data_IF_584796643257
#
_entry.id   IF_584796643257
#
_cell.length_a   1.000
_cell.length_b   1.000
_cell.length_c   1.000
_cell.angle_alpha   90.00
_cell.angle_beta   90.00
_cell.angle_gamma   90.00
#
_symmetry.space_group_name_H-M   'P 1'
#
loop_
_entity.id
_entity.type
_entity.pdbx_description
1 polymer ?
#
# COMPACT_ATOMS: atom_id res chain seq x y z
N UNK A 1 2.68 10.12 12.91
CA UNK A 1 1.77 9.92 14.08
C UNK A 1 2.04 8.38 14.80
N UNK A 2 2.34 7.62 15.86
CA UNK A 2 2.23 6.57 16.34
C UNK A 2 0.82 5.80 15.65
N UNK A 3 1.38 4.04 15.85
CA UNK A 3 0.44 3.63 15.64
C UNK A 3 -1.10 2.89 16.16
N UNK A 4 -1.04 3.53 17.81
CA UNK A 4 -1.67 3.76 18.49
C UNK A 4 -2.85 5.16 18.21
N UNK A 5 -2.30 6.20 17.70
CA UNK A 5 -2.64 6.93 17.11
C UNK A 5 -4.05 7.14 15.63
N UNK A 6 -3.08 6.16 14.89
CA UNK A 6 -3.52 5.43 13.71
C UNK A 6 -4.68 4.74 14.28
N UNK A 7 -4.52 3.66 14.94
CA UNK A 7 -5.49 2.84 15.09
C UNK A 7 -6.88 3.37 15.28
N UNK A 8 -7.15 5.07 16.08
CA UNK A 8 -7.48 5.48 16.90
C UNK A 8 -8.43 6.29 15.42
N UNK A 9 -7.57 6.44 14.14
CA UNK A 9 -8.49 7.54 12.99
C UNK A 9 -9.09 6.23 12.50
N UNK A 10 -8.54 4.66 12.40
CA UNK A 10 -9.39 4.17 11.85
C UNK A 10 -10.52 3.30 12.36
N UNK A 11 -10.69 3.84 13.87
CA UNK A 11 -11.40 3.26 14.54
C UNK A 11 -12.78 4.17 14.22
N UNK A 12 -12.22 5.83 14.12
CA UNK A 12 -13.66 6.84 14.11
C UNK A 12 -13.89 6.81 12.42
N UNK A 13 -12.76 6.43 11.62
CA UNK A 13 -13.12 6.62 10.27
C UNK A 13 -14.26 5.01 10.06
N UNK A 14 -14.10 4.27 10.27
CA UNK A 14 -14.47 2.85 10.30
C UNK A 14 -16.46 2.86 9.53
N UNK A 15 -16.76 3.52 10.42
CA UNK A 15 -18.57 3.69 10.10
C UNK A 15 -18.78 4.33 8.98
N UNK A 16 -18.08 5.24 8.57
CA UNK A 16 -18.25 5.80 7.18
C UNK A 16 -18.13 4.76 5.72
N UNK A 17 -17.30 3.81 6.04
CA UNK A 17 -17.40 2.35 5.11
C UNK A 17 -18.18 1.65 4.60
N UNK A 18 -19.31 1.87 6.24
CA UNK A 18 -20.51 0.68 5.69
C UNK A 18 -21.80 1.61 4.96
N UNK A 19 -21.19 2.78 4.29
CA UNK A 19 -22.60 3.09 3.47
C UNK A 19 -21.88 2.11 1.59
N UNK A 20 -20.65 1.57 1.53
CA UNK A 20 -19.90 0.79 0.62
C UNK A 20 -20.75 -0.05 0.88
N UNK A 21 -21.61 -1.02 -0.55
CA UNK A 21 -21.66 -2.66 -0.72
C UNK A 21 -20.53 -3.74 0.06
N UNK A 22 -19.32 -3.31 -0.41
CA UNK A 22 -18.28 -4.33 -0.87
C UNK A 22 -17.32 -3.98 0.19
N UNK A 23 -16.79 -5.33 0.81
CA UNK A 23 -16.12 -4.86 1.80
C UNK A 23 -14.85 -3.77 1.53
N UNK A 24 -14.17 -3.40 2.47
CA UNK A 24 -13.03 -2.50 2.29
C UNK A 24 -11.81 -2.87 1.57
N UNK A 25 -11.37 -2.19 0.66
CA UNK A 25 -9.92 -2.76 0.16
C UNK A 25 -8.81 -2.13 0.32
N UNK A 26 -7.57 -2.60 0.71
CA UNK A 26 -6.89 -1.55 0.66
C UNK A 26 -5.72 -1.94 -0.51
N UNK A 27 -5.15 -0.84 -1.18
CA UNK A 27 -3.91 -0.47 -1.96
C UNK A 27 -2.67 0.00 -1.80
N UNK A 28 -2.17 -0.74 -2.25
CA UNK A 28 -0.56 -0.18 -1.51
C UNK A 28 0.10 0.04 -2.85
N UNK A 29 0.82 1.44 -2.52
CA UNK A 29 1.61 2.33 -3.40
C UNK A 29 2.61 2.32 -3.21
N UNK A 30 3.94 2.60 -4.00
CA UNK A 30 5.12 3.72 -3.84
C UNK A 30 4.50 4.91 -4.45
N UNK A 31 5.13 6.31 -3.94
CA UNK A 31 4.92 7.68 -4.57
C UNK A 31 5.91 7.93 -5.39
N UNK A 32 6.64 6.94 -6.36
CA UNK A 32 7.29 7.60 -7.41
C UNK A 32 8.40 9.02 -6.67
N UNK A 33 8.11 8.95 -5.73
CA UNK A 33 8.65 9.93 -4.99
C UNK A 33 9.77 10.36 -4.02
N UNK A 34 10.03 11.23 -3.54
CA UNK A 34 11.30 11.29 -2.60
C UNK A 34 10.87 10.78 -1.09
N UNK A 35 11.60 10.47 -0.81
CA UNK A 35 11.57 9.35 0.99
C UNK A 35 10.93 10.53 1.99
N UNK A 36 10.82 12.00 1.67
CA UNK A 36 9.75 13.08 3.01
C UNK A 36 8.93 13.78 2.42
N UNK A 37 8.25 13.42 1.13
CA UNK A 37 7.46 13.75 0.47
C UNK A 37 6.11 12.94 0.55
N UNK A 38 4.64 13.30 1.20
CA UNK A 38 3.98 12.67 0.93
C UNK A 38 2.63 13.59 0.24
N UNK A 39 1.87 12.81 -0.75
CA UNK A 39 0.67 13.29 -1.11
C UNK A 39 -0.41 12.75 -1.00
N UNK A 40 -1.35 14.05 -1.07
CA UNK A 40 -2.53 14.05 -0.97
C UNK A 40 -3.70 12.86 -1.90
N UNK A 41 -3.29 12.07 -2.69
CA UNK A 41 -3.91 11.41 -3.47
C UNK A 41 -4.22 10.00 -2.83
N UNK A 42 -3.69 9.95 -1.31
CA UNK A 42 -3.16 8.78 -0.65
C UNK A 42 -3.61 9.23 0.46
N UNK A 43 -4.80 8.32 1.31
CA UNK A 43 -4.74 8.59 2.47
C UNK A 43 -3.65 8.20 3.63
N UNK A 44 -2.80 7.61 3.74
CA UNK A 44 -1.34 7.46 4.33
C UNK A 44 -0.57 7.13 3.03
N UNK A 45 0.69 7.96 3.87
CA UNK A 45 2.14 7.91 3.00
C UNK A 45 3.00 7.91 4.51
N UNK A 46 4.09 6.68 4.57
CA UNK A 46 4.61 6.36 4.66
C UNK A 46 6.69 6.80 4.81
N UNK A 47 6.71 7.58 5.44
CA UNK A 47 8.28 7.99 4.69
C UNK A 47 9.43 7.09 5.29
N UNK A 48 10.71 7.66 4.82
CA UNK A 48 11.98 6.77 4.57
C UNK A 48 11.79 5.71 6.52
N UNK A 49 11.83 6.70 7.19
CA UNK A 49 11.85 6.16 8.77
C UNK A 49 10.97 5.63 9.24
N UNK A 50 10.03 5.32 8.49
CA UNK A 50 8.62 4.46 8.96
C UNK A 50 7.45 5.55 9.59
N UNK A 51 7.57 6.60 9.71
CA UNK A 51 6.52 7.84 10.16
C UNK A 51 5.29 7.43 9.30
N UNK A 52 4.55 7.20 9.91
CA UNK A 52 2.72 7.45 9.59
C UNK A 52 2.19 8.91 9.55
N UNK A 53 2.27 9.70 8.23
CA UNK A 53 1.51 10.44 7.81
C UNK A 53 0.18 10.43 7.17
N UNK A 54 -1.52 11.32 7.89
CA UNK A 54 -1.99 11.07 7.02
C UNK A 54 -1.87 12.23 6.20
N UNK A 55 -2.18 11.96 4.70
CA UNK A 55 -2.17 12.79 3.67
C UNK A 55 -3.49 13.19 3.55
N UNK A 56 -4.57 12.61 3.47
CA UNK A 56 -5.78 12.42 2.89
C UNK A 56 -6.98 12.27 4.52
N UNK A 57 -7.77 12.56 4.86
CA UNK A 57 -8.99 12.04 5.79
C UNK A 57 -9.23 10.79 5.21
N UNK A 58 -9.46 9.20 5.61
CA UNK A 58 -10.23 8.32 5.93
C UNK A 58 -11.20 8.39 5.33
N UNK A 59 -12.03 9.32 5.43
CA UNK A 59 -13.64 9.68 5.32
C UNK A 59 -13.56 10.22 3.24
N UNK A 60 -12.17 10.81 2.86
CA UNK A 60 -12.58 10.84 1.59
C UNK A 60 -11.98 10.07 1.10
N UNK A 61 -12.84 10.28 -0.62
CA UNK A 61 -11.91 9.31 -1.43
C UNK A 61 -10.75 9.50 -2.12
N UNK A 62 -10.03 8.61 -1.87
CA UNK A 62 -8.65 8.64 -2.70
C UNK A 62 -8.19 8.66 -4.13
N UNK A 63 -7.31 9.21 -4.55
CA UNK A 63 -7.36 9.39 -5.98
C UNK A 63 -5.51 8.88 -6.66
N UNK A 64 -6.17 7.34 -5.86
CA UNK A 64 -4.65 6.38 -6.07
C UNK A 64 -4.31 5.23 -7.00
N UNK A 65 -5.95 4.93 -7.28
CA UNK A 65 -6.16 3.34 -8.00
C UNK A 65 -7.25 3.49 -8.81
N UNK A 66 -6.81 2.90 -10.00
CA UNK A 66 -7.95 3.79 -11.41
C UNK A 66 -9.11 3.05 -10.99
N UNK A 67 -10.66 3.35 -11.42
CA UNK A 67 -11.67 2.72 -11.05
C UNK A 67 -12.17 2.05 -9.49
N UNK A 68 -10.79 1.75 -8.54
CA UNK A 68 -10.64 1.27 -7.12
C UNK A 68 -11.01 2.32 -6.26
N UNK A 69 -11.38 3.54 -6.30
CA UNK A 69 -10.59 4.07 -5.42
C UNK A 69 -11.73 4.21 -4.30
N UNK A 70 -13.33 4.29 -4.84
CA UNK A 70 -14.38 4.56 -3.90
C UNK A 70 -14.73 3.19 -2.91
N UNK A 71 -14.67 3.11 -1.72
CA UNK A 71 -14.55 2.33 -0.74
C UNK A 71 -13.76 1.49 -0.13
N UNK A 72 -12.22 2.07 -0.77
CA UNK A 72 -11.05 1.76 -0.44
C UNK A 72 -10.21 2.58 0.35
N UNK A 73 -9.32 2.02 0.87
CA UNK A 73 -7.73 2.84 1.76
C UNK A 73 -6.69 2.23 0.45
N UNK A 74 -5.99 3.54 0.65
CA UNK A 74 -5.04 4.25 -0.43
C UNK A 74 -3.64 4.15 0.87
N UNK A 75 -2.83 3.23 0.55
CA UNK A 75 -1.74 3.34 1.06
C UNK A 75 -0.26 3.79 0.34
N UNK A 76 1.02 4.74 0.87
CA UNK A 76 1.95 4.95 -0.22
C UNK A 76 2.60 4.67 0.29
N UNK A 77 4.01 4.38 0.03
CA UNK A 77 5.57 3.97 0.57
C UNK A 77 5.87 5.82 0.07
N UNK A 78 6.93 6.72 1.11
CA UNK A 78 7.26 7.67 -0.02
C UNK A 78 8.71 7.19 -0.42
N UNK A 79 8.73 6.70 -1.58
CA UNK A 79 10.16 6.04 -2.02
C UNK A 79 9.82 6.40 -3.95
N UNK A 80 11.02 5.42 -4.67
CA UNK A 80 11.35 5.38 -5.46
C UNK A 80 11.06 6.45 -6.45
N UNK A 81 11.78 7.50 -6.11
CA UNK A 81 12.09 8.62 -6.85
C UNK A 81 13.12 8.49 -8.13
N UNK A 82 12.84 8.98 -9.13
CA UNK A 82 13.66 8.35 -10.60
C UNK A 82 13.36 7.11 -10.64
N UNK A 83 12.73 6.33 -10.00
CA UNK A 83 12.57 4.53 -10.92
C UNK A 83 12.01 4.59 -12.50
N UNK A 84 12.31 3.54 -12.85
CA UNK A 84 12.60 3.45 -14.02
C UNK A 84 12.08 1.89 -14.71
N UNK A 85 10.86 1.85 -15.26
CA UNK A 85 10.14 0.65 -15.19
C UNK A 85 10.03 0.37 -16.89
N UNK A 86 10.72 -0.90 -17.15
CA UNK A 86 10.61 -1.97 -18.31
C UNK A 86 9.53 -2.88 -18.61
N UNK A 87 9.53 -2.78 -20.12
CA UNK A 87 8.33 -3.51 -20.74
C UNK A 87 8.99 -4.78 -21.02
N UNK A 88 9.16 -6.08 -20.40
CA UNK A 88 9.59 -7.03 -21.02
C UNK A 88 8.64 -8.47 -20.52
N UNK A 89 9.31 -9.99 -21.09
CA UNK A 89 9.31 -11.11 -20.31
C UNK A 89 9.52 -11.71 -19.25
N UNK A 90 9.74 -11.23 -17.82
CA UNK A 90 8.44 -10.67 -17.54
C UNK A 90 9.28 -9.00 -17.48
N UNK A 91 8.63 -8.27 -17.08
CA UNK A 91 8.62 -6.94 -16.71
C UNK A 91 9.63 -6.74 -15.86
N UNK A 92 10.44 -5.56 -15.95
CA UNK A 92 11.64 -5.47 -15.13
C UNK A 92 11.27 -3.64 -14.54
N UNK A 93 12.17 -3.38 -13.55
CA UNK A 93 11.95 -2.20 -13.06
C UNK A 93 13.13 -2.09 -11.97
N UNK A 94 13.68 -0.51 -11.81
CA UNK A 94 15.34 -0.34 -11.29
C UNK A 94 14.03 1.26 -9.86
N UNK A 95 14.53 0.37 -8.97
CA UNK A 95 14.00 1.12 -7.81
C UNK A 95 14.14 2.78 -8.09
N UNK A 96 15.38 3.36 -8.92
CA UNK A 96 16.05 4.06 -7.70
C UNK A 96 16.86 4.42 -7.08
N UNK A 97 17.72 5.47 -6.23
CA UNK A 97 18.36 5.43 -5.41
C UNK A 97 17.44 5.82 -4.23
N UNK A 98 16.35 5.67 -3.90
CA UNK A 98 15.79 6.18 -2.72
C UNK A 98 14.41 4.56 -3.16
N UNK A 99 14.62 3.14 -3.18
CA UNK A 99 14.16 1.79 -2.77
C UNK A 99 13.49 2.45 -1.78
N UNK A 100 12.15 1.07 -1.82
CA UNK A 100 11.59 1.10 -0.18
C UNK A 100 12.71 0.81 1.31
N UNK A 101 12.45 1.31 2.05
CA UNK A 101 13.19 0.75 3.23
C UNK A 101 12.60 -0.24 3.88
N UNK A 102 13.80 -0.56 5.03
CA UNK A 102 13.28 -2.05 5.65
C UNK A 102 11.97 -1.07 6.70
N UNK A 103 12.65 -0.11 7.38
CA UNK A 103 11.45 0.78 7.94
C UNK A 103 10.25 0.86 7.49
N UNK A 104 10.20 1.67 6.25
CA UNK A 104 8.66 1.50 5.25
C UNK A 104 7.87 0.09 5.55
N UNK A 105 8.43 -0.61 4.92
CA UNK A 105 8.01 -2.36 4.66
C UNK A 105 7.40 -2.89 5.96
N UNK A 106 8.46 -2.63 7.02
CA UNK A 106 7.95 -3.32 8.61
C UNK A 106 6.75 -2.19 8.60
N UNK A 107 6.77 -1.17 9.04
CA UNK A 107 5.10 0.15 9.41
C UNK A 107 4.42 0.14 8.28
N UNK A 108 4.58 -0.51 7.30
CA UNK A 108 3.50 -1.12 6.43
C UNK A 108 3.12 -2.12 6.50
N UNK A 109 3.53 -2.83 6.70
CA UNK A 109 2.86 -4.48 7.66
C UNK A 109 1.97 -4.79 8.80
N UNK A 110 2.83 -3.31 9.80
CA UNK A 110 2.09 -3.25 11.08
C UNK A 110 0.71 -2.23 10.61
N UNK A 111 0.68 -1.54 9.41
CA UNK A 111 -0.65 -0.96 9.80
C UNK A 111 -1.58 -1.76 8.82
N UNK A 112 -1.21 -2.61 7.55
CA UNK A 112 -2.16 -3.55 6.92
C UNK A 112 -2.75 -4.56 8.15
N UNK A 113 -1.84 -4.98 9.07
CA UNK A 113 -2.38 -5.60 10.38
C UNK A 113 -3.54 -5.02 11.03
N UNK A 114 -3.26 -4.20 11.47
CA UNK A 114 -3.92 -3.12 12.36
C UNK A 114 -5.42 -2.65 11.49
N UNK A 115 -5.35 -2.31 10.08
CA UNK A 115 -6.58 -2.21 9.16
C UNK A 115 -7.00 -3.36 9.31
N UNK A 116 -6.58 -4.65 9.06
CA UNK A 116 -7.36 -5.66 8.81
C UNK A 116 -8.00 -6.12 10.34
N UNK A 117 -7.50 -6.07 11.20
CA UNK A 117 -8.21 -6.05 12.99
C UNK A 117 -9.21 -5.02 12.75
N UNK A 118 -9.11 -4.15 12.70
CA UNK A 118 -10.43 -2.88 13.08
C UNK A 118 -11.65 -3.48 11.82
N UNK A 119 -11.33 -3.73 10.56
CA UNK A 119 -12.29 -3.73 9.93
C UNK A 119 -12.54 -4.80 9.83
N UNK A 120 -11.97 -6.00 10.56
CA UNK A 120 -12.54 -6.97 10.42
C UNK A 120 -12.80 -8.42 8.72
N UNK A 121 -11.02 -7.36 8.40
CA UNK A 121 -10.85 -8.11 6.66
C UNK A 121 -10.19 -9.11 6.47
N UNK A 122 -9.76 -10.25 5.74
CA UNK A 122 -8.73 -10.81 6.06
C UNK A 122 -7.29 -10.33 5.41
N UNK A 123 -6.70 -10.84 5.57
CA UNK A 123 -5.18 -10.24 5.23
C UNK A 123 -4.68 -11.28 3.95
N UNK A 124 -5.52 -10.81 2.34
CA UNK A 124 -5.60 -12.16 1.60
C UNK A 124 -5.29 -10.91 -0.15
N UNK A 125 -5.43 -11.76 -1.32
CA UNK A 125 -5.28 -10.79 -2.76
C UNK A 125 -6.34 -10.19 -3.03
N UNK A 126 -7.43 -11.07 -2.12
CA UNK A 126 -8.80 -9.88 -2.51
C UNK A 126 -9.08 -8.30 -1.85
N UNK A 127 -8.37 -8.63 -0.34
CA UNK A 127 -8.32 -7.02 0.14
C UNK A 127 -6.94 -5.82 0.13
N UNK A 128 -6.03 -6.91 0.26
CA UNK A 128 -5.06 -5.98 0.29
C UNK A 128 -4.09 -6.55 -1.08
N UNK A 129 -3.82 -6.01 -2.40
CA UNK A 129 -3.29 -5.60 -3.29
C UNK A 129 -2.36 -4.55 -3.17
N UNK A 130 -1.13 -4.78 -3.88
CA UNK A 130 -0.59 -3.91 -4.51
C UNK A 130 -0.62 -3.20 -5.89
N UNK A 131 -0.70 -1.90 -6.13
CA UNK A 131 -1.10 -1.38 -7.58
C UNK A 131 -0.74 -2.14 -8.68
N UNK A 132 0.58 -3.02 -8.51
CA UNK A 132 0.78 -3.59 -9.75
C UNK A 132 -0.12 -5.17 -9.87
N UNK A 133 -0.74 -5.46 -8.71
CA UNK A 133 -1.31 -6.72 -9.02
C UNK A 133 -3.23 -6.31 -9.51
N UNK A 134 -3.15 -5.38 -8.46
CA UNK A 134 -4.92 -4.27 -9.15
C UNK A 134 -4.55 -4.01 -10.36
N UNK A 135 -3.67 -3.29 -10.92
CA UNK A 135 -3.66 -3.28 -12.68
C UNK A 135 -2.93 -4.44 -13.37
N UNK A 136 -2.74 -5.81 -13.15
CA UNK A 136 -2.44 -6.60 -13.48
C UNK A 136 -3.97 -7.62 -13.54
N UNK A 137 -4.91 -7.66 -12.73
CA UNK A 137 -6.09 -7.80 -12.75
C UNK A 137 -6.98 -7.01 -13.91
N UNK A 138 -6.72 -5.67 -13.52
CA UNK A 138 -7.89 -4.93 -14.45
C UNK A 138 -7.39 -4.79 -16.07
N UNK A 139 -6.07 -5.25 -16.43
CA UNK A 139 -5.57 -5.19 -17.52
C UNK A 139 -5.15 -3.49 -18.11
N UNK A 140 -4.86 -2.86 -17.07
CA UNK A 140 -4.19 -1.34 -17.31
C UNK A 140 -2.76 -1.13 -16.95
N UNK A 141 -2.02 -0.51 -17.57
CA UNK A 141 -0.88 0.56 -17.19
C UNK A 141 0.41 0.26 -17.97
N UNK A 142 0.06 -0.59 -18.62
CA UNK A 142 1.91 -1.19 -18.54
C UNK A 142 2.25 0.24 -19.81
N UNK A 143 2.28 0.83 -20.43
CA UNK A 143 2.26 1.49 -21.29
C UNK A 143 2.36 3.13 -21.34
N UNK A 144 1.56 4.00 -20.39
CA UNK A 144 1.23 4.88 -20.66
C UNK A 144 1.20 5.55 -19.14
N UNK A 145 1.90 4.56 -17.98
CA UNK A 145 1.99 4.92 -16.46
C UNK A 145 2.72 3.46 -15.87
N UNK A 146 3.56 3.63 -14.23
CA UNK A 146 4.23 3.07 -14.13
C UNK A 146 2.91 2.40 -13.21
N UNK A 147 2.25 2.07 -12.94
CA UNK A 147 0.89 1.24 -12.01
C UNK A 147 1.22 -0.26 -11.84
N UNK A 148 1.31 -1.06 -13.49
CA UNK A 148 1.94 -2.13 -13.26
C UNK A 148 3.24 -2.53 -12.66
N UNK A 149 4.08 -1.47 -12.15
CA UNK A 149 5.41 -1.52 -11.41
C UNK A 149 5.52 -1.20 -10.23
N UNK A 150 4.05 -0.80 -9.53
CA UNK A 150 3.66 -0.46 -8.53
C UNK A 150 3.99 -1.08 -6.89
N UNK A 151 5.14 -0.85 -6.68
CA UNK A 151 5.03 -2.61 -5.41
C UNK A 151 5.11 -3.70 -6.12
N UNK A 152 5.15 -3.97 -7.20
CA UNK A 152 5.28 -5.55 -7.81
C UNK A 152 6.64 -5.76 -7.14
N UNK A 153 7.73 -5.28 -7.10
CA UNK A 153 8.98 -5.55 -6.37
C UNK A 153 9.26 -4.94 -4.83
N UNK A 154 9.48 -4.96 -4.04
CA UNK A 154 10.49 -3.99 -2.97
C UNK A 154 11.43 -3.84 -2.95
N UNK A 155 12.44 -4.73 -4.11
CA UNK A 155 14.27 -4.55 -3.98
C UNK A 155 13.85 -5.14 -5.04
N UNK A 156 15.58 -4.45 -6.14
CA UNK A 156 15.30 -4.36 -7.04
C UNK A 156 15.80 -6.19 -7.95
N UNK A 157 16.31 -6.84 -6.97
CA UNK A 157 16.45 -8.44 -7.07
C UNK A 157 15.29 -9.05 -6.61
N UNK A 158 14.22 -9.14 -5.98
CA UNK A 158 13.32 -9.49 -5.86
C UNK A 158 12.69 -9.97 -6.99
N UNK A 159 12.02 -11.55 -7.03
CA UNK A 159 10.91 -12.12 -7.91
C UNK A 159 10.14 -11.03 -8.41
N UNK A 160 9.50 -11.03 -9.33
CA UNK A 160 8.77 -10.15 -10.16
C UNK A 160 7.06 -10.60 -9.79
N UNK A 161 6.61 -9.12 -8.86
CA UNK A 161 5.32 -9.61 -8.10
C UNK A 161 5.14 -10.10 -6.63
N UNK A 162 6.41 -10.32 -6.54
CA UNK A 162 6.56 -11.01 -5.45
C UNK A 162 6.35 -9.75 -3.96
N UNK A 163 6.14 -8.53 -4.32
CA UNK A 163 5.74 -7.62 -3.45
C UNK A 163 4.56 -7.75 -2.19
N UNK A 164 3.85 -7.72 -3.23
CA UNK A 164 2.24 -8.07 -2.22
C UNK A 164 2.58 -9.64 -1.06
N UNK A 165 2.81 -10.23 -1.65
CA UNK A 165 3.09 -11.82 -0.93
C UNK A 165 4.13 -11.43 0.31
N UNK A 166 4.83 -10.39 -0.26
CA UNK A 166 6.17 -10.39 0.93
C UNK A 166 5.28 -9.43 2.04
N UNK A 167 4.55 -8.31 1.90
CA UNK A 167 3.74 -7.94 2.37
C UNK A 167 2.47 -8.32 3.06
N UNK A 168 2.19 -8.64 2.56
CA UNK A 168 0.90 -9.90 3.05
C UNK A 168 1.71 -10.64 4.38
N UNK A 169 2.45 -11.12 4.27
CA UNK A 169 2.97 -12.06 4.84
C UNK A 169 3.81 -11.66 6.31
N UNK A 170 4.51 -10.14 5.87
CA UNK A 170 4.97 -9.78 6.94
C UNK A 170 3.62 -9.46 8.02
N UNK A 171 2.63 -8.81 7.70
CA UNK A 171 1.39 -8.29 8.02
C UNK A 171 0.51 -9.62 8.89
N UNK A 172 0.56 -10.48 8.20
CA UNK A 172 -0.23 -11.75 9.00
C UNK A 172 0.72 -12.01 10.36
N UNK A 173 2.51 -11.94 10.02
CA UNK A 173 2.81 -11.97 11.24
C UNK A 173 2.77 -11.37 12.08
N UNK A 174 2.55 -10.20 12.27
CA UNK A 174 2.42 -9.17 12.84
C UNK A 174 1.07 -8.98 13.41
N UNK A 175 0.17 -9.77 12.88
CA UNK A 175 -1.15 -9.89 13.42
C UNK A 175 -1.26 -10.95 14.25
N UNK A 176 -0.63 -12.00 14.45
CA UNK A 176 -0.18 -13.12 14.91
C UNK A 176 0.38 -12.76 16.12
N UNK A 177 1.43 -11.80 16.63
CA UNK A 177 1.63 -11.47 17.37
C UNK A 177 1.18 -10.26 18.48
N UNK A 178 0.00 -9.62 17.50
CA UNK A 178 -0.62 -8.76 18.41
C UNK A 178 -1.62 -9.65 19.07
N UNK A 179 -2.22 -11.14 18.61
CA UNK A 179 -2.74 -12.00 19.48
C UNK A 179 -2.63 -12.64 20.09
N UNK A 180 -1.22 -12.99 20.40
CA UNK A 180 -0.33 -13.56 21.45
C UNK A 180 -0.06 -15.18 20.74
N UNK A 181 -0.31 -15.27 19.62
CA UNK A 181 0.31 -16.05 18.80
C UNK A 181 1.84 -16.65 18.63
#
# INVERSE_FOLDING_TARGET
>A
MTMDDFKEILKEARPSFYQYPQPVRVYLHWTAGHYYTSFPEYHICIDADGEIIESLPLTEIPQATWHRNTGSIAIALCCCAGATAYKGDPYEVDLGEEPPTDAQIETLAQVMAAISDIFDIPIDNEHFLTHAEAADQDGYGPETTCERWDLAVLKNDDEWMSGGDTLRGKAIFYQQIAWGL
#
